data_IF_756641558845
#
_entry.id   IF_756641558845
#
_cell.length_a   1.000
_cell.length_b   1.000
_cell.length_c   1.000
_cell.angle_alpha   90.00
_cell.angle_beta   90.00
_cell.angle_gamma   90.00
#
_symmetry.space_group_name_H-M   'P 1'
#
loop_
_entity.id
_entity.type
_entity.pdbx_description
1 polymer ?
#
# COMPACT_ATOMS: atom_id res chain seq x y z
N UNK A 1 -10.41 1.50 -19.89
CA UNK A 1 -10.66 1.30 -18.75
C UNK A 1 -12.24 0.55 -18.19
N UNK A 2 -11.96 -0.51 -18.16
CA UNK A 2 -13.16 -1.28 -18.11
C UNK A 2 -14.22 -1.04 -16.39
N UNK A 3 -15.52 -0.91 -16.63
CA UNK A 3 -16.56 -0.86 -15.19
C UNK A 3 -16.74 -2.53 -14.95
N UNK A 4 -16.79 -2.39 -14.28
CA UNK A 4 -17.26 -3.78 -12.77
C UNK A 4 -18.48 -2.99 -12.10
N UNK A 5 -19.03 -4.56 -12.04
CA UNK A 5 -20.34 -4.18 -11.04
C UNK A 5 -19.45 -4.44 -9.53
N UNK A 6 -20.48 -4.28 -8.56
CA UNK A 6 -20.03 -3.97 -6.64
C UNK A 6 -18.91 -5.85 -6.74
N UNK A 7 -20.26 -7.42 -7.07
CA UNK A 7 -19.57 -8.69 -7.02
C UNK A 7 -18.63 -8.97 -7.52
N UNK A 8 -18.41 -8.17 -8.89
CA UNK A 8 -17.22 -8.38 -9.73
C UNK A 8 -15.86 -7.82 -9.82
N UNK A 9 -16.11 -6.77 -8.65
CA UNK A 9 -14.89 -5.70 -8.75
C UNK A 9 -14.42 -6.84 -6.94
N UNK A 10 -15.54 -7.27 -6.04
CA UNK A 10 -15.33 -7.89 -4.82
C UNK A 10 -14.65 -9.29 -5.25
N UNK A 11 -15.12 -10.10 -5.89
CA UNK A 11 -14.30 -11.56 -6.40
C UNK A 11 -12.95 -11.16 -7.15
N UNK A 12 -12.31 -10.44 -7.61
CA UNK A 12 -10.73 -9.56 -8.36
C UNK A 12 -10.00 -9.28 -7.11
N UNK A 13 -10.67 -8.30 -6.27
CA UNK A 13 -9.95 -7.67 -5.38
C UNK A 13 -9.34 -8.62 -3.78
N UNK A 14 -10.29 -9.55 -4.27
CA UNK A 14 -10.44 -10.26 -2.89
C UNK A 14 -10.81 -10.00 -1.52
N UNK A 15 -11.70 -8.50 -1.86
CA UNK A 15 -12.33 -8.00 -0.80
C UNK A 15 -13.74 -8.36 -0.75
N UNK A 16 -14.41 -8.51 0.74
CA UNK A 16 -15.24 -8.84 0.97
C UNK A 16 -16.42 -8.00 0.09
N UNK A 17 -18.18 -8.35 -0.40
CA UNK A 17 -18.62 -7.41 -1.02
C UNK A 17 -19.48 -6.47 -0.07
N UNK A 18 -19.72 -6.47 1.08
CA UNK A 18 -19.99 -5.74 2.20
C UNK A 18 -18.92 -4.96 2.31
N UNK A 19 -17.55 -4.91 2.04
CA UNK A 19 -16.49 -4.08 2.40
C UNK A 19 -16.79 -2.91 1.52
N UNK A 20 -16.81 -3.62 0.27
CA UNK A 20 -16.99 -2.52 -1.38
C UNK A 20 -18.06 -1.88 -1.07
N UNK A 21 -19.11 -2.45 -0.73
CA UNK A 21 -20.21 -1.86 -0.40
C UNK A 21 -20.02 -0.38 0.37
N UNK A 22 -19.87 -0.87 1.63
CA UNK A 22 -19.62 0.16 2.78
C UNK A 22 -18.62 1.31 2.10
N UNK A 23 -17.60 1.19 1.31
CA UNK A 23 -16.72 2.19 1.07
C UNK A 23 -17.17 2.91 -0.25
N UNK A 24 -17.95 2.12 -0.97
CA UNK A 24 -19.29 3.16 -1.78
C UNK A 24 -19.89 4.36 -1.51
N UNK A 25 -20.43 3.26 -0.22
CA UNK A 25 -21.44 4.26 0.35
C UNK A 25 -20.95 5.43 1.16
N UNK A 26 -19.96 5.16 1.76
CA UNK A 26 -19.09 6.22 2.13
C UNK A 26 -18.49 7.37 1.47
N UNK A 27 -18.44 7.36 -0.14
CA UNK A 27 -17.77 8.15 -1.20
C UNK A 27 -16.06 7.87 -1.30
N UNK A 28 -16.09 6.40 -0.33
CA UNK A 28 -14.47 6.44 -0.15
C UNK A 28 -13.70 5.54 -1.61
N UNK A 29 -14.98 5.52 -2.64
CA UNK A 29 -13.95 4.58 -3.69
C UNK A 29 -14.87 5.50 -5.26
N UNK A 30 -14.00 5.77 -5.99
CA UNK A 30 -14.71 6.21 -7.39
C UNK A 30 -15.45 5.16 -7.98
N UNK A 31 -16.80 5.85 -8.24
CA UNK A 31 -18.02 5.32 -8.39
C UNK A 31 -18.94 5.66 -9.08
N UNK A 32 -19.17 5.17 -10.40
CA UNK A 32 -20.81 5.98 -11.40
C UNK A 32 -21.71 5.21 -11.23
N UNK A 33 -22.77 6.19 -11.29
CA UNK A 33 -23.84 5.40 -11.96
C UNK A 33 -24.45 5.23 -12.90
N UNK A 34 -25.13 4.46 -13.19
CA UNK A 34 -25.35 4.34 -15.17
C UNK A 34 -26.43 3.74 -15.01
N UNK A 35 -28.03 4.24 -15.99
CA UNK A 35 -29.50 3.69 -15.08
C UNK A 35 -29.47 2.82 -13.91
N UNK A 36 -29.66 3.51 -12.85
CA UNK A 36 -29.72 3.13 -11.67
C UNK A 36 -28.60 1.83 -11.57
N UNK A 37 -27.66 1.40 -12.06
CA UNK A 37 -26.29 0.61 -11.77
C UNK A 37 -25.42 1.47 -11.51
N UNK A 38 -24.93 0.62 -10.28
CA UNK A 38 -23.54 1.50 -9.76
C UNK A 38 -22.14 0.34 -10.75
N UNK A 39 -21.32 0.92 -10.85
CA UNK A 39 -20.47 0.84 -11.74
C UNK A 39 -19.33 1.13 -10.68
N UNK A 40 -17.92 0.17 -10.99
CA UNK A 40 -16.53 1.10 -10.04
C UNK A 40 -16.07 0.35 -11.42
N UNK A 41 -14.91 2.01 -11.93
CA UNK A 41 -13.76 1.19 -12.19
C UNK A 41 -12.99 0.53 -11.82
N UNK A 42 -12.37 -0.52 -12.39
CA UNK A 42 -11.57 -1.80 -11.64
C UNK A 42 -10.09 -1.65 -11.11
N UNK A 43 -9.90 0.09 -11.21
CA UNK A 43 -8.26 0.61 -10.24
C UNK A 43 -9.17 0.84 -9.04
N UNK A 44 -10.23 1.46 -8.89
CA UNK A 44 -10.81 2.09 -8.01
C UNK A 44 -10.25 1.95 -6.53
N UNK A 45 -10.28 0.46 -6.16
CA UNK A 45 -9.02 -0.10 -5.31
C UNK A 45 -8.02 0.09 -5.09
N UNK A 46 -7.11 -0.11 -5.93
CA UNK A 46 -6.09 0.40 -6.27
C UNK A 46 -5.52 1.50 -6.16
N UNK A 47 -6.24 2.18 -6.74
CA UNK A 47 -6.05 4.01 -6.72
C UNK A 47 -6.51 4.93 -4.80
N UNK A 48 -7.39 3.98 -4.34
CA UNK A 48 -8.12 3.95 -2.86
C UNK A 48 -6.96 3.62 -2.15
N UNK A 49 -6.03 2.38 -2.21
CA UNK A 49 -5.05 1.83 -1.73
C UNK A 49 -3.80 2.78 -1.97
N UNK A 50 -3.35 3.47 -2.79
CA UNK A 50 -2.61 4.23 -3.52
C UNK A 50 -2.39 5.56 -2.58
N UNK A 51 -3.81 5.91 -2.32
CA UNK A 51 -3.73 7.28 -1.78
C UNK A 51 -4.45 7.43 -0.22
N UNK A 52 -4.39 6.46 0.51
CA UNK A 52 -4.83 6.15 1.69
C UNK A 52 -4.05 5.64 2.42
N UNK A 53 -2.97 4.26 2.14
CA UNK A 53 -2.07 4.11 2.64
C UNK A 53 -0.56 4.32 2.41
N UNK A 54 0.43 4.53 3.22
CA UNK A 54 1.35 4.65 3.32
C UNK A 54 2.03 3.70 2.97
N UNK A 55 2.52 3.05 1.46
CA UNK A 55 3.59 2.08 1.47
C UNK A 55 4.25 1.75 3.13
N UNK A 56 4.27 1.09 3.11
CA UNK A 56 5.23 0.30 4.53
C UNK A 56 6.62 0.24 3.88
N UNK A 57 7.14 1.27 4.35
CA UNK A 57 8.40 2.14 4.36
C UNK A 57 9.21 0.85 4.78
N UNK A 58 9.90 0.19 4.02
CA UNK A 58 10.61 -0.78 4.80
C UNK A 58 11.26 -0.57 5.77
N UNK A 59 11.20 -0.70 7.04
CA UNK A 59 12.57 -1.18 7.74
C UNK A 59 13.53 -1.89 7.63
N UNK A 60 13.65 -1.85 6.33
CA UNK A 60 15.27 -2.42 6.01
C UNK A 60 15.72 -1.00 6.84
N UNK A 61 15.92 -1.69 8.35
CA UNK A 61 17.08 -0.83 8.78
C UNK A 61 18.12 -2.00 8.41
N UNK A 62 19.12 -1.00 7.64
CA UNK A 62 20.26 -1.64 7.74
C UNK A 62 21.02 -2.23 8.88
N UNK A 63 20.80 -3.66 9.49
CA UNK A 63 21.62 -3.98 10.60
C UNK A 63 22.62 -3.31 10.39
N UNK A 64 22.93 -3.36 11.59
CA UNK A 64 24.76 -2.42 12.23
C UNK A 64 25.79 -2.48 10.98
N UNK A 65 25.98 -1.73 10.17
CA UNK A 65 27.61 -1.83 10.15
C UNK A 65 28.02 -0.75 11.59
N UNK A 66 27.68 -0.94 12.90
CA UNK A 66 28.66 -0.96 14.15
C UNK A 66 29.83 -1.65 13.56
N UNK A 67 30.67 -0.69 12.58
CA UNK A 67 32.10 -0.69 12.49
C UNK A 67 32.58 -0.22 13.91
N UNK A 68 32.91 -0.58 14.93
CA UNK A 68 33.84 -0.19 15.97
C UNK A 68 34.62 1.00 16.13
N UNK A 69 34.41 2.07 16.03
CA UNK A 69 35.91 3.06 16.04
C UNK A 69 36.13 3.00 17.67
N UNK A 70 37.03 1.78 17.77
CA UNK A 70 38.26 2.69 18.50
C UNK A 70 39.22 0.94 19.02
N UNK A 71 39.98 0.83 18.96
CA UNK A 71 41.52 1.01 19.82
C UNK A 71 42.64 1.12 18.64
N UNK A 72 43.16 2.32 18.87
CA UNK A 72 44.01 2.60 20.37
C UNK A 72 44.75 1.83 19.92
N UNK A 73 45.78 1.10 18.93
CA UNK A 73 47.31 1.05 19.56
C UNK A 73 48.19 2.30 19.08
N UNK A 74 48.96 2.87 20.04
CA UNK A 74 49.88 4.20 20.08
C UNK A 74 51.04 3.36 19.20
N UNK A 75 51.85 4.48 18.40
CA UNK A 75 53.10 3.60 17.64
C UNK A 75 54.08 3.70 18.84
N UNK A 76 55.25 2.50 18.28
CA UNK A 76 56.47 2.72 19.01
C UNK A 76 57.43 2.00 17.92
N UNK A 77 58.93 2.73 18.49
CA UNK A 77 59.34 2.80 16.98
C UNK A 77 60.80 1.51 17.02
N UNK A 78 61.58 1.86 16.12
CA UNK A 78 62.66 1.02 16.06
C UNK A 78 63.02 -0.30 16.17
N UNK A 79 63.32 -0.66 15.04
CA UNK A 79 64.39 -2.00 14.93
C UNK A 79 64.91 -2.45 13.71
#
# INVERSE_FOLDING_TARGET
MQLLTLPKLAARSGWPESRVRRMVARGLLSHIRVNGRLLLPETAIEDYVANHFVAAAGRSTPMGRLTLASSAQDPDPRN
#
